data_IF_037598188738
#
_entry.id   IF_037598188738
#
_cell.length_a   1.000
_cell.length_b   1.000
_cell.length_c   1.000
_cell.angle_alpha   90.00
_cell.angle_beta   90.00
_cell.angle_gamma   90.00
#
_symmetry.space_group_name_H-M   'P 1'
#
loop_
_entity.id
_entity.type
_entity.pdbx_description
1 polymer ?
#
# COMPACT_ATOMS: atom_id res chain seq x y z
N UNK A 1 -20.35 29.89 -2.74
CA UNK A 1 -21.72 28.49 -2.33
C UNK A 1 -20.94 27.75 -1.77
N UNK A 2 -20.76 26.68 -0.80
CA UNK A 2 -20.38 25.81 -0.06
C UNK A 2 -21.00 24.33 -1.70
N UNK A 3 -19.62 23.53 -1.71
CA UNK A 3 -19.48 22.49 -2.78
C UNK A 3 -20.15 21.25 -2.22
N UNK A 4 -20.74 20.11 -2.28
CA UNK A 4 -21.49 19.19 -1.83
C UNK A 4 -20.59 18.45 -1.56
N UNK A 5 -20.60 17.83 -0.34
CA UNK A 5 -20.14 16.35 0.05
C UNK A 5 -19.97 15.59 -0.66
N UNK A 6 -19.12 15.07 -1.93
CA UNK A 6 -19.09 14.30 -3.24
C UNK A 6 -18.45 12.86 -2.47
N UNK A 7 -19.61 12.06 -2.69
CA UNK A 7 -19.34 10.13 -1.81
C UNK A 7 -18.07 9.85 -2.87
N UNK A 8 -17.18 8.99 -2.70
CA UNK A 8 -16.56 8.11 -3.49
C UNK A 8 -17.49 7.74 -4.43
N UNK A 9 -17.07 7.41 -6.04
CA UNK A 9 -17.75 7.74 -7.43
C UNK A 9 -16.95 5.99 -8.13
N UNK A 10 -18.15 4.86 -7.39
CA UNK A 10 -18.35 4.02 -7.88
C UNK A 10 -18.30 4.34 -9.67
N UNK A 11 -17.59 3.29 -10.60
CA UNK A 11 -16.88 3.63 -11.81
C UNK A 11 -18.87 3.87 -12.52
N UNK A 12 -19.08 5.01 -13.46
CA UNK A 12 -20.11 5.27 -13.62
C UNK A 12 -19.92 4.83 -15.08
N UNK A 13 -20.53 3.85 -15.64
CA UNK A 13 -20.85 4.05 -16.91
C UNK A 13 -22.08 4.40 -17.56
N UNK A 14 -21.84 6.02 -17.63
CA UNK A 14 -23.06 6.63 -17.98
C UNK A 14 -23.24 6.30 -19.60
N UNK A 15 -24.71 5.83 -20.04
CA UNK A 15 -25.29 5.66 -20.83
C UNK A 15 -25.77 7.39 -21.54
N UNK A 16 -24.98 8.12 -22.11
CA UNK A 16 -25.75 9.39 -22.17
C UNK A 16 -25.97 9.48 -23.37
N UNK A 17 -27.62 9.23 -23.21
CA UNK A 17 -28.29 9.64 -24.53
C UNK A 17 -28.58 11.26 -24.75
N UNK A 18 -27.61 11.25 -25.89
CA UNK A 18 -27.57 13.08 -26.27
C UNK A 18 -29.45 13.16 -26.64
N UNK A 19 -30.64 13.73 -25.79
CA UNK A 19 -31.93 14.16 -25.80
C UNK A 19 -31.74 15.85 -25.87
N UNK A 20 -31.06 16.28 -26.68
CA UNK A 20 -30.61 17.45 -27.66
C UNK A 20 -29.24 18.11 -27.53
N UNK A 21 -28.99 18.68 -28.83
CA UNK A 21 -27.74 20.10 -28.74
C UNK A 21 -27.90 21.21 -27.27
N UNK A 22 -27.48 20.31 -26.33
CA UNK A 22 -27.21 21.96 -25.07
C UNK A 22 -25.68 21.82 -24.66
N UNK A 23 -25.55 22.76 -24.21
CA UNK A 23 -24.28 23.16 -23.88
C UNK A 23 -23.45 22.33 -23.24
N UNK A 24 -21.82 22.19 -23.55
CA UNK A 24 -21.33 20.57 -23.10
C UNK A 24 -21.50 20.86 -21.39
N UNK A 25 -21.91 19.02 -21.37
CA UNK A 25 -21.77 19.03 -19.93
C UNK A 25 -20.32 18.50 -19.45
N UNK A 26 -19.88 19.44 -18.21
CA UNK A 26 -18.36 19.10 -17.70
C UNK A 26 -18.51 18.06 -16.42
N UNK A 27 -18.00 16.64 -16.76
CA UNK A 27 -18.32 15.70 -15.94
C UNK A 27 -16.79 15.63 -15.19
N UNK A 28 -16.99 15.81 -13.51
CA UNK A 28 -15.83 15.88 -13.10
C UNK A 28 -15.68 14.57 -12.47
N UNK A 29 -14.28 13.38 -12.78
CA UNK A 29 -13.88 12.48 -12.58
C UNK A 29 -12.84 12.52 -11.30
N UNK A 30 -13.14 11.94 -10.04
CA UNK A 30 -12.16 12.60 -9.36
C UNK A 30 -11.32 11.09 -9.44
N UNK A 31 -9.98 11.57 -9.84
CA UNK A 31 -8.87 10.69 -10.01
C UNK A 31 -8.29 10.57 -8.85
N UNK A 32 -7.72 9.83 -7.91
CA UNK A 32 -6.98 9.78 -7.17
C UNK A 32 -5.75 9.98 -7.11
N UNK A 33 -5.22 11.15 -6.24
CA UNK A 33 -4.14 11.58 -5.86
C UNK A 33 -3.22 11.73 -4.94
N UNK A 34 -2.38 11.60 -4.64
CA UNK A 34 -1.37 12.07 -3.33
C UNK A 34 -0.46 10.37 -3.14
N UNK A 35 -0.52 10.09 -1.83
CA UNK A 35 0.55 8.62 -1.49
C UNK A 35 -0.68 8.29 -0.60
N UNK A 36 -0.99 7.15 -0.56
CA UNK A 36 -1.58 5.97 0.51
C UNK A 36 -0.72 5.07 0.86
N UNK A 37 -1.03 5.22 1.94
CA UNK A 37 0.44 4.21 2.94
C UNK A 37 -0.14 3.40 3.72
N UNK A 38 -0.48 2.20 3.66
CA UNK A 38 -0.73 0.73 4.59
C UNK A 38 0.45 0.24 5.26
N UNK A 39 0.60 0.47 6.51
CA UNK A 39 0.90 -0.58 7.36
C UNK A 39 0.61 -1.98 7.11
N UNK A 40 1.82 -2.81 8.26
CA UNK A 40 1.51 -4.43 8.12
C UNK A 40 0.57 -4.63 9.37
N UNK A 41 0.50 -6.14 9.55
CA UNK A 41 -0.66 -6.74 10.08
C UNK A 41 -0.99 -5.57 11.26
N UNK A 42 -2.83 -5.40 11.31
CA UNK A 42 -3.01 -4.40 12.21
C UNK A 42 -3.61 -3.04 11.34
N UNK A 43 -2.89 -2.32 10.39
CA UNK A 43 -2.65 -1.62 10.01
C UNK A 43 -2.97 -0.01 10.22
N UNK A 44 -2.69 -0.30 11.63
CA UNK A 44 -2.98 1.09 13.05
C UNK A 44 -1.17 1.28 13.75
N UNK A 45 -0.19 0.63 13.80
CA UNK A 45 0.78 0.63 14.34
C UNK A 45 1.24 1.39 14.75
N UNK A 46 1.50 1.70 16.19
CA UNK A 46 2.68 3.23 16.71
C UNK A 46 3.72 4.03 15.87
N UNK A 47 4.11 3.01 14.59
CA UNK A 47 4.83 2.99 14.03
C UNK A 47 4.74 4.07 12.66
N UNK A 48 3.35 4.13 12.25
CA UNK A 48 2.81 4.36 11.30
C UNK A 48 3.03 6.16 11.05
N UNK A 49 2.51 7.02 12.33
CA UNK A 49 2.56 8.39 12.23
C UNK A 49 3.70 8.64 12.57
N UNK A 50 5.37 8.36 12.86
CA UNK A 50 6.27 8.68 12.93
C UNK A 50 6.84 8.71 11.53
N UNK A 51 6.41 7.25 10.62
CA UNK A 51 7.05 7.18 9.58
C UNK A 51 6.45 8.06 8.50
N UNK A 52 4.50 8.33 8.91
CA UNK A 52 3.99 9.43 7.66
C UNK A 52 5.16 10.77 7.68
N UNK A 53 5.25 10.93 9.27
CA UNK A 53 6.10 12.33 9.73
C UNK A 53 7.46 12.41 9.18
N UNK A 54 8.15 11.04 9.12
CA UNK A 54 9.30 11.09 7.97
C UNK A 54 9.50 10.92 6.27
N UNK A 55 7.93 10.59 6.08
CA UNK A 55 8.03 10.43 4.40
C UNK A 55 7.78 12.08 4.21
N UNK A 56 6.73 13.24 5.01
CA UNK A 56 6.88 14.20 4.89
C UNK A 56 7.96 15.30 5.16
N UNK A 57 8.78 14.87 5.72
CA UNK A 57 10.27 15.35 6.16
C UNK A 57 11.19 15.11 5.00
N UNK A 58 11.09 14.28 4.64
CA UNK A 58 11.62 13.49 3.23
C UNK A 58 11.01 14.31 1.85
N UNK A 59 10.26 15.27 1.92
CA UNK A 59 9.26 15.96 0.78
C UNK A 59 8.55 15.26 0.11
N UNK A 60 8.40 14.01 0.70
CA UNK A 60 6.69 13.02 0.29
C UNK A 60 5.78 14.01 0.93
N UNK A 61 4.91 14.36 -0.24
CA UNK A 61 3.60 15.08 0.27
C UNK A 61 2.35 14.33 0.64
N UNK A 62 1.53 15.01 0.93
CA UNK A 62 -0.23 14.35 1.14
C UNK A 62 -0.22 13.13 0.98
N UNK A 63 0.40 12.17 2.37
CA UNK A 63 0.37 10.98 2.04
C UNK A 63 -0.71 10.79 3.47
N UNK A 64 -1.40 9.95 3.59
CA UNK A 64 -2.32 9.24 4.33
C UNK A 64 -2.42 8.28 4.70
N UNK A 65 -3.22 7.39 5.50
CA UNK A 65 -2.96 6.52 5.90
C UNK A 65 -4.32 5.14 5.18
N UNK A 66 -4.10 4.58 4.22
CA UNK A 66 -4.67 3.79 3.77
C UNK A 66 -5.65 2.67 4.66
N UNK A 67 -7.08 3.13 4.79
CA UNK A 67 -7.86 2.61 5.60
C UNK A 67 -8.47 1.33 4.50
N UNK A 68 -8.48 0.20 5.63
CA UNK A 68 -9.40 -1.02 4.99
C UNK A 68 -10.54 -1.68 6.13
N UNK A 69 -11.61 -1.90 5.62
CA UNK A 69 -12.37 -2.71 6.30
C UNK A 69 -11.96 -3.82 6.29
N UNK A 70 -11.22 -4.15 7.32
CA UNK A 70 -10.66 -5.88 8.02
C UNK A 70 -10.70 -5.63 9.27
N UNK A 71 -11.79 -5.81 10.50
CA UNK A 71 -11.54 -6.74 11.21
C UNK A 71 -10.80 -6.34 12.47
N UNK A 72 -10.81 -5.18 13.00
CA UNK A 72 -10.27 -4.76 14.36
C UNK A 72 -11.34 -4.66 15.34
N UNK A 73 -11.03 -5.53 16.10
CA UNK A 73 -11.50 -5.71 17.44
C UNK A 73 -11.43 -6.82 18.24
N UNK A 74 -10.30 -7.47 18.72
CA UNK A 74 -10.37 -8.77 20.13
C UNK A 74 -9.74 -9.45 19.44
N UNK A 75 -8.42 -9.40 19.12
CA UNK A 75 -7.38 -10.47 18.96
C UNK A 75 -6.16 -9.83 19.12
N UNK A 76 -5.01 -10.49 20.32
CA UNK A 76 -3.74 -9.74 20.22
C UNK A 76 -2.69 -10.03 18.82
N UNK A 77 -1.57 -8.84 19.32
CA UNK A 77 -0.83 -8.43 17.88
C UNK A 77 -0.32 -9.90 17.31
N UNK A 78 0.23 -10.93 18.00
CA UNK A 78 0.37 -12.16 17.60
C UNK A 78 -0.72 -13.00 17.06
N UNK A 79 -1.73 -13.20 16.93
CA UNK A 79 -2.79 -13.10 16.17
C UNK A 79 -3.45 -12.76 15.28
N UNK A 80 -3.44 -11.41 15.02
CA UNK A 80 -3.57 -10.55 13.65
C UNK A 80 -2.39 -10.91 12.76
N UNK A 81 -1.16 -11.11 13.54
CA UNK A 81 0.10 -11.35 12.83
C UNK A 81 -0.21 -12.80 11.91
N UNK A 82 -0.54 -14.09 12.56
CA UNK A 82 -1.06 -15.25 12.05
C UNK A 82 -1.69 -15.28 11.17
N UNK A 83 -3.08 -14.44 11.02
CA UNK A 83 -4.20 -14.44 10.24
C UNK A 83 -3.52 -13.29 9.26
N UNK A 84 -2.60 -12.52 9.31
CA UNK A 84 -2.30 -11.74 7.99
C UNK A 84 -1.61 -12.55 7.37
N UNK A 85 -0.57 -13.30 8.00
CA UNK A 85 0.46 -14.60 6.92
C UNK A 85 -0.56 -15.22 6.10
N UNK A 86 -1.92 -15.92 7.15
CA UNK A 86 -2.69 -16.60 6.64
C UNK A 86 -3.48 -15.39 4.93
N UNK A 87 -4.08 -14.56 5.49
CA UNK A 87 -4.75 -14.03 4.52
C UNK A 87 -3.47 -13.36 3.54
N UNK A 88 -2.97 -13.43 3.82
CA UNK A 88 -1.11 -13.03 2.84
C UNK A 88 -1.14 -14.13 1.83
N UNK A 89 -1.32 -15.31 2.06
CA UNK A 89 -1.67 -16.74 1.68
C UNK A 89 -2.43 -16.49 0.45
N UNK A 90 -3.61 -15.71 0.86
CA UNK A 90 -4.73 -15.85 -0.01
C UNK A 90 -4.89 -14.44 -1.46
N UNK A 91 -4.30 -13.50 -0.58
CA UNK A 91 -4.58 -12.34 -1.78
C UNK A 91 -2.84 -12.29 -2.45
N UNK A 92 -1.78 -12.49 -2.23
CA UNK A 92 -0.24 -12.73 -2.52
C UNK A 92 -0.68 -12.92 -4.29
N UNK A 93 -1.89 -13.48 -4.58
CA UNK A 93 -1.97 -14.13 -6.36
C UNK A 93 -2.71 -12.55 -6.94
N UNK A 94 -2.75 -12.63 -7.86
CA UNK A 94 -3.69 -11.53 -8.87
C UNK A 94 -5.37 -12.15 -8.74
N UNK A 95 -5.62 -11.02 -8.35
CA UNK A 95 -7.31 -11.00 -8.82
C UNK A 95 -7.84 -10.22 -9.59
N UNK A 96 -9.32 -9.92 -9.92
CA UNK A 96 -10.10 -9.45 -10.56
C UNK A 96 -11.22 -8.49 -9.72
N UNK A 97 -10.68 -8.36 -8.17
CA UNK A 97 -11.87 -8.00 -7.56
C UNK A 97 -11.90 -6.30 -6.82
N UNK A 98 -12.43 -5.98 -6.85
CA UNK A 98 -12.94 -4.62 -6.74
C UNK A 98 -12.01 -3.69 -5.12
N UNK A 99 -10.89 -3.37 -5.85
CA UNK A 99 -9.68 -2.94 -4.83
C UNK A 99 -9.91 -1.29 -5.02
N UNK A 100 -11.07 -0.49 -4.38
CA UNK A 100 -11.59 0.80 -4.19
C UNK A 100 -10.81 2.21 -3.05
N UNK A 101 -10.25 2.63 -2.85
CA UNK A 101 -10.19 3.52 -2.01
C UNK A 101 -11.28 4.19 -1.98
N UNK A 102 -11.82 4.12 -0.64
CA UNK A 102 -12.70 4.86 0.13
C UNK A 102 -12.74 6.19 0.84
N UNK A 103 -11.43 6.78 1.25
CA UNK A 103 -10.49 8.03 2.14
C UNK A 103 -9.26 8.10 1.53
N UNK A 104 -8.79 9.29 2.02
CA UNK A 104 -7.43 9.59 1.74
C UNK A 104 -6.78 10.21 0.85
N UNK A 105 -7.70 10.16 -0.45
CA UNK A 105 -7.20 10.70 -1.95
C UNK A 105 -7.63 12.04 -2.43
N UNK A 106 -8.11 12.96 -1.12
CA UNK A 106 -8.99 13.82 -1.55
C UNK A 106 -7.83 15.50 -1.85
N UNK A 107 -6.59 15.34 -1.89
CA UNK A 107 -5.73 16.46 -1.66
C UNK A 107 -5.27 16.55 -3.64
N UNK A 108 -4.97 17.51 -3.71
CA UNK A 108 -4.63 18.10 -5.31
C UNK A 108 -3.31 17.55 -4.44
N UNK A 109 -2.43 16.57 -5.89
CA UNK A 109 -1.01 16.23 -5.69
C UNK A 109 -0.97 16.34 -7.50
N UNK A 110 0.16 16.01 -7.98
CA UNK A 110 0.65 15.66 -9.11
C UNK A 110 1.01 13.97 -9.30
N UNK A 111 1.09 13.16 -8.24
CA UNK A 111 1.38 12.13 -8.56
C UNK A 111 0.04 11.13 -7.68
N UNK A 112 0.25 9.89 -7.83
CA UNK A 112 -0.83 8.93 -7.46
C UNK A 112 0.14 7.54 -6.91
N UNK A 113 0.31 7.68 -5.48
CA UNK A 113 1.60 6.63 -5.18
C UNK A 113 0.81 5.80 -4.24
N UNK A 114 1.21 4.83 -3.91
CA UNK A 114 0.85 3.21 -3.41
C UNK A 114 2.11 2.75 -2.64
N UNK A 115 2.10 2.68 -1.44
CA UNK A 115 2.90 2.04 -0.48
C UNK A 115 2.31 1.03 0.32
N UNK A 116 2.80 0.18 0.45
CA UNK A 116 2.44 -0.59 1.97
C UNK A 116 3.66 -1.58 2.07
N UNK A 117 3.47 -2.29 3.15
CA UNK A 117 4.55 -2.84 4.26
C UNK A 117 4.03 -3.94 4.88
N UNK A 118 4.95 -5.69 4.57
CA UNK A 118 4.20 -6.70 4.78
C UNK A 118 2.68 -6.97 4.06
N UNK A 119 1.72 -6.92 5.41
CA UNK A 119 0.43 -7.05 4.72
C UNK A 119 -0.25 -6.03 3.67
N UNK A 120 0.12 -4.89 4.04
CA UNK A 120 -0.22 -3.38 3.50
C UNK A 120 0.14 -3.83 2.01
N UNK A 121 1.04 -4.19 1.51
CA UNK A 121 2.08 -4.71 0.32
C UNK A 121 1.03 -5.07 -0.89
N UNK A 122 0.54 -5.96 0.11
CA UNK A 122 -0.89 -6.79 -0.84
C UNK A 122 -2.09 -5.94 -1.47
N UNK A 123 -2.65 -5.39 -0.54
CA UNK A 123 -3.24 -4.31 -0.20
C UNK A 123 -3.02 -3.15 -1.46
N UNK A 124 -1.66 -2.62 -1.83
CA UNK A 124 -1.51 -1.79 -2.27
C UNK A 124 -1.27 -2.41 -3.51
N UNK A 125 -0.60 -3.70 -3.84
CA UNK A 125 -0.26 -4.03 -5.47
C UNK A 125 -2.11 -4.54 -6.12
N UNK A 126 -2.56 -4.63 -5.14
CA UNK A 126 -4.72 -4.83 -6.05
C UNK A 126 -4.94 -3.75 -5.97
N UNK A 127 -4.67 -2.78 -5.10
CA UNK A 127 -5.22 -1.52 -5.43
C UNK A 127 -4.55 -0.48 -6.44
N UNK A 128 -3.17 -0.72 -6.82
CA UNK A 128 -2.66 -0.32 -8.18
C UNK A 128 -2.85 -1.00 -9.37
N UNK A 129 -3.19 -2.55 -9.21
CA UNK A 129 -3.20 -3.50 -10.34
C UNK A 129 -5.10 -3.17 -11.08
N UNK A 130 -5.60 -2.54 -9.75
CA UNK A 130 -7.06 -2.39 -10.07
C UNK A 130 -7.37 -1.55 -11.16
N UNK A 131 -6.80 0.03 -10.07
CA UNK A 131 -6.71 1.28 -10.55
C UNK A 131 -6.26 1.13 -11.85
N UNK A 132 -5.07 0.67 -12.38
CA UNK A 132 -4.01 0.51 -13.25
C UNK A 132 -5.08 -0.21 -14.98
N UNK A 133 -6.15 -1.26 -14.20
CA UNK A 133 -7.29 -1.94 -14.60
C UNK A 133 -7.91 -0.81 -15.82
N UNK A 134 -8.01 -0.13 -14.94
CA UNK A 134 -9.01 1.17 -14.76
C UNK A 134 -8.53 2.25 -15.73
N UNK A 135 -7.56 2.05 -16.33
CA UNK A 135 -6.82 3.03 -16.83
C UNK A 135 -6.09 4.49 -16.25
N UNK A 136 -6.13 4.36 -14.76
CA UNK A 136 -5.84 5.58 -14.04
C UNK A 136 -3.83 5.19 -14.01
N UNK A 137 -3.14 6.24 -13.93
CA UNK A 137 -1.79 6.05 -13.66
C UNK A 137 -1.15 5.62 -12.36
N UNK A 138 -0.72 5.21 -11.91
CA UNK A 138 -0.27 4.98 -10.84
C UNK A 138 1.33 5.49 -10.99
N UNK A 139 1.72 6.14 -10.31
CA UNK A 139 3.40 6.73 -10.35
C UNK A 139 4.19 5.90 -9.68
N UNK A 140 3.62 5.70 -8.77
CA UNK A 140 4.70 4.27 -8.05
C UNK A 140 3.89 3.68 -7.08
N UNK A 141 4.29 2.37 -7.35
CA UNK A 141 3.84 1.25 -6.47
C UNK A 141 5.12 0.80 -5.30
N UNK A 142 4.88 0.90 -4.31
CA UNK A 142 5.89 0.73 -3.29
C UNK A 142 5.57 -0.58 -2.35
N UNK A 143 6.69 -1.36 -2.58
CA UNK A 143 6.51 -3.07 -2.04
C UNK A 143 7.32 -3.08 -0.73
N UNK A 144 7.66 -2.83 0.70
CA UNK A 144 8.29 -3.04 1.35
C UNK A 144 7.99 -4.16 2.35
N UNK A 145 9.41 -5.43 2.08
CA UNK A 145 8.95 -6.42 2.98
C UNK A 145 8.16 -7.57 2.28
N UNK A 146 7.51 -7.63 1.10
CA UNK A 146 6.38 -7.98 0.62
C UNK A 146 6.35 -9.27 0.54
N UNK A 147 4.73 -10.05 0.94
CA UNK A 147 5.10 -11.73 0.61
C UNK A 147 3.81 -11.89 -0.43
N UNK A 148 4.60 -11.18 -1.56
CA UNK A 148 3.83 -10.90 -2.88
C UNK A 148 4.70 -12.11 -4.19
N UNK A 149 3.45 -12.80 -4.52
CA UNK A 149 3.92 -14.35 -5.48
C UNK A 149 4.89 -13.62 -6.73
N UNK A 150 5.26 -14.42 -7.59
CA UNK A 150 6.50 -13.48 -8.69
C UNK A 150 5.71 -13.38 -9.83
N UNK A 151 4.69 -13.85 -10.12
CA UNK A 151 3.75 -14.10 -11.16
C UNK A 151 3.24 -12.74 -11.08
N UNK A 152 2.43 -12.17 -9.81
CA UNK A 152 1.57 -10.74 -9.96
C UNK A 152 2.62 -10.11 -9.90
N UNK A 153 3.92 -10.17 -9.02
CA UNK A 153 4.88 -9.27 -9.38
C UNK A 153 5.66 -8.50 -10.99
N UNK A 154 5.30 -9.82 -11.28
CA UNK A 154 5.86 -10.19 -12.85
C UNK A 154 4.51 -8.97 -13.95
N UNK A 155 3.47 -8.96 -13.09
CA UNK A 155 1.84 -8.51 -14.44
C UNK A 155 1.81 -6.86 -13.70
N UNK A 156 2.58 -6.32 -12.26
CA UNK A 156 2.64 -4.97 -11.86
C UNK A 156 3.86 -4.58 -12.29
N UNK A 157 4.93 -5.18 -12.81
CA UNK A 157 6.38 -4.44 -13.18
C UNK A 157 5.81 -4.23 -15.11
N UNK A 158 5.18 -4.74 -15.43
CA UNK A 158 4.78 -5.19 -17.05
C UNK A 158 3.45 -4.50 -17.37
N UNK A 159 3.04 -3.78 -16.20
CA UNK A 159 1.51 -2.97 -16.73
C UNK A 159 1.95 -1.26 -16.80
N UNK A 160 1.74 -1.12 -18.03
CA UNK A 160 1.60 0.40 -18.63
C UNK A 160 1.80 1.46 -17.56
N UNK A 161 0.05 1.46 -16.76
CA UNK A 161 -0.04 2.19 -16.15
C UNK A 161 0.63 2.66 -14.61
N UNK A 162 1.36 1.60 -14.20
CA UNK A 162 2.14 1.71 -13.26
C UNK A 162 3.43 2.15 -13.90
N UNK A 163 3.93 3.32 -13.70
CA UNK A 163 5.02 3.68 -14.08
C UNK A 163 6.31 3.05 -13.61
N UNK A 164 5.92 2.78 -11.81
CA UNK A 164 7.61 2.45 -11.02
C UNK A 164 6.58 1.69 -9.94
N UNK A 165 7.70 0.12 -9.81
CA UNK A 165 7.20 -0.65 -9.11
C UNK A 165 8.78 -0.74 -8.08
N UNK A 166 8.63 -0.03 -6.91
CA UNK A 166 10.03 0.00 -6.39
C UNK A 166 9.53 -1.74 -5.20
N UNK A 167 11.13 -2.21 -4.97
CA UNK A 167 10.32 -3.54 -4.42
C UNK A 167 11.44 -3.21 -2.88
N UNK A 168 10.87 -2.89 -1.95
CA UNK A 168 12.42 -2.34 -0.57
C UNK A 168 11.96 -4.39 -0.14
N UNK A 169 13.13 -5.13 -0.08
CA UNK A 169 13.34 -6.31 0.25
C UNK A 169 14.36 -5.91 1.85
N UNK A 170 13.93 -6.79 2.54
CA UNK A 170 14.53 -6.68 3.97
C UNK A 170 15.58 -7.40 4.47
N UNK A 171 15.99 -8.25 3.63
CA UNK A 171 16.88 -9.23 3.76
C UNK A 171 18.05 -9.15 4.50
N UNK A 172 18.71 -7.96 4.17
CA UNK A 172 20.03 -7.62 4.86
C UNK A 172 19.87 -6.85 6.56
N UNK A 173 18.63 -6.82 6.50
CA UNK A 173 17.95 -6.94 8.29
C UNK A 173 17.15 -7.95 8.69
N UNK A 174 17.38 -9.49 7.83
CA UNK A 174 17.38 -10.38 8.39
C UNK A 174 16.12 -10.81 7.87
N UNK A 175 14.81 -10.29 7.19
CA UNK A 175 14.07 -10.57 7.12
C UNK A 175 13.65 -11.50 5.64
N UNK A 176 12.92 -12.92 6.11
CA UNK A 176 12.82 -14.06 5.57
C UNK A 176 11.84 -14.18 4.74
N UNK A 177 10.57 -12.42 4.82
CA UNK A 177 10.02 -12.48 3.06
C UNK A 177 10.35 -11.73 2.20
N UNK A 178 10.16 -11.63 0.81
CA UNK A 178 10.79 -10.51 -0.04
C UNK A 178 9.84 -11.05 -0.89
N UNK A 179 10.20 -10.15 -2.18
CA UNK A 179 8.79 -9.74 -3.02
C UNK A 179 8.93 -11.04 -4.15
N UNK A 180 8.13 -11.73 -4.77
CA UNK A 180 8.28 -13.15 -5.48
C UNK A 180 8.94 -14.28 -5.03
N UNK A 181 8.67 -14.46 -3.39
CA UNK A 181 8.72 -15.43 -2.46
C UNK A 181 8.08 -16.77 -3.04
N UNK A 182 8.42 -17.97 -2.75
CA UNK A 182 7.25 -18.90 -3.11
C UNK A 182 6.49 -19.21 -1.75
N UNK A 183 5.21 -19.77 -2.23
CA UNK A 183 4.56 -20.33 -1.28
C UNK A 183 5.20 -20.83 -0.34
N UNK A 184 5.90 -22.24 -0.70
CA UNK A 184 6.77 -22.99 -0.10
C UNK A 184 7.26 -22.36 0.74
N UNK A 185 8.49 -21.71 0.17
CA UNK A 185 9.51 -20.54 1.39
C UNK A 185 8.79 -19.71 2.33
N UNK A 186 7.64 -19.05 1.69
CA UNK A 186 6.83 -18.16 2.81
C UNK A 186 6.27 -19.44 4.31
N UNK A 187 5.94 -20.57 3.69
CA UNK A 187 5.21 -21.44 5.08
C UNK A 187 6.45 -21.61 5.62
N UNK A 188 7.97 -21.94 5.41
CA UNK A 188 9.36 -21.97 6.10
C UNK A 188 9.43 -20.51 7.18
N UNK A 189 8.97 -19.75 6.78
CA UNK A 189 9.33 -18.28 7.42
C UNK A 189 8.33 -18.37 8.70
N UNK A 190 7.50 -18.93 8.76
CA UNK A 190 6.38 -18.68 10.01
C UNK A 190 6.83 -19.03 11.20
N UNK A 191 8.16 -19.70 11.51
CA UNK A 191 9.18 -19.71 13.10
C UNK A 191 9.46 -18.88 13.11
N UNK A 192 10.39 -18.54 11.96
CA UNK A 192 11.47 -17.20 12.08
C UNK A 192 10.89 -16.17 12.58
N UNK A 193 9.50 -15.78 11.73
CA UNK A 193 8.89 -14.39 12.08
C UNK A 193 8.11 -14.64 13.42
N UNK A 194 7.94 -15.81 13.64
CA UNK A 194 7.14 -15.94 15.28
C UNK A 194 8.14 -14.99 16.33
N UNK A 195 9.62 -15.86 16.02
CA UNK A 195 10.79 -15.35 16.80
C UNK A 195 11.29 -14.05 16.48
N UNK A 196 10.95 -13.70 15.58
CA UNK A 196 11.66 -11.98 15.52
C UNK A 196 10.03 -11.03 16.20
N UNK A 197 9.27 -11.68 15.91
CA UNK A 197 7.77 -10.60 16.65
C UNK A 197 8.04 -11.10 18.01
N UNK A 198 8.44 -11.96 18.63
CA UNK A 198 8.56 -12.31 19.90
C UNK A 198 9.91 -11.51 20.73
N UNK A 199 10.79 -10.75 20.03
CA UNK A 199 12.03 -10.63 20.61
C UNK A 199 11.57 -8.65 20.65
N UNK A 200 10.77 -8.53 19.97
CA UNK A 200 10.25 -7.02 19.65
C UNK A 200 11.58 -6.24 19.74
N UNK A 201 12.76 -6.53 19.16
CA UNK A 201 13.72 -6.13 18.77
C UNK A 201 13.99 -4.51 17.29
N UNK A 202 12.82 -4.76 16.35
CA UNK A 202 13.18 -3.87 15.63
C UNK A 202 13.54 -4.64 14.57
N UNK A 203 13.93 -6.12 14.14
CA UNK A 203 14.89 -7.06 13.19
C UNK A 203 14.10 -7.49 11.95
N UNK A 204 14.90 -8.20 11.76
CA UNK A 204 14.18 -8.68 9.78
C UNK A 204 12.76 -8.70 9.51
N UNK A 205 11.57 -9.01 9.59
CA UNK A 205 10.29 -8.89 8.89
C UNK A 205 10.12 -7.39 9.57
N UNK A 206 10.35 -7.20 11.01
CA UNK A 206 9.66 -6.24 11.80
C UNK A 206 10.55 -4.80 11.78
N UNK A 207 11.62 -4.77 10.93
CA UNK A 207 12.62 -3.84 11.39
C UNK A 207 12.36 -2.10 11.19
N UNK A 208 11.25 -1.84 10.57
CA UNK A 208 10.29 -0.65 10.43
C UNK A 208 9.42 -0.41 11.55
N UNK A 209 8.30 -2.03 11.67
CA UNK A 209 7.86 -1.71 12.32
C UNK A 209 7.35 -1.69 14.46
N UNK A 210 8.44 -2.49 15.05
CA UNK A 210 8.75 -2.02 16.56
C UNK A 210 9.65 -1.35 16.65
N UNK A 211 9.07 -0.31 17.34
CA UNK A 211 9.44 0.85 17.91
C UNK A 211 10.78 0.55 18.82
N UNK A 212 11.78 1.31 18.55
CA UNK A 212 12.89 0.97 19.11
C UNK A 212 14.23 2.54 19.22
N UNK A 213 15.02 2.37 19.96
CA UNK A 213 15.80 3.57 19.84
C UNK A 213 15.82 4.93 18.58
N UNK A 214 16.64 3.63 17.81
CA UNK A 214 17.18 4.11 16.46
C UNK A 214 16.09 3.94 15.53
N UNK A 215 14.74 3.67 15.54
CA UNK A 215 13.61 3.81 14.88
C UNK A 215 13.53 5.19 14.14
N UNK A 216 13.69 6.56 14.66
CA UNK A 216 13.52 7.60 13.77
C UNK A 216 14.64 7.75 12.13
N UNK A 217 15.82 7.10 12.89
CA UNK A 217 17.09 6.97 11.38
C UNK A 217 16.69 6.40 10.42
N UNK A 218 15.91 4.93 11.03
CA UNK A 218 15.63 3.90 10.17
C UNK A 218 14.53 4.49 9.12
N UNK A 219 13.24 5.43 9.71
CA UNK A 219 12.14 5.33 9.12
C UNK A 219 12.85 7.22 7.83
N UNK A 220 13.64 7.93 8.21
CA UNK A 220 14.01 8.53 7.94
C UNK A 220 14.97 8.24 6.62
N UNK A 221 15.72 7.33 6.52
CA UNK A 221 16.54 6.40 5.42
C UNK A 221 15.73 6.02 4.89
N UNK A 222 14.51 5.28 5.15
CA UNK A 222 13.55 4.84 3.93
C UNK A 222 12.90 5.69 3.65
N UNK A 223 12.62 6.72 4.17
CA UNK A 223 11.98 8.17 3.30
C UNK A 223 12.86 8.96 2.31
N UNK A 224 13.98 8.70 2.80
CA UNK A 224 14.84 9.72 1.69
C UNK A 224 15.04 8.31 0.57
N UNK A 225 15.16 7.55 0.36
CA UNK A 225 15.14 6.01 -0.70
C UNK A 225 14.14 6.52 -1.08
N UNK A 226 12.93 6.34 -0.79
CA UNK A 226 11.37 6.24 -1.79
C UNK A 226 11.49 8.02 -2.18
N UNK A 227 11.97 9.18 -1.85
CA UNK A 227 11.89 10.53 -2.20
C UNK A 227 13.23 10.20 -3.21
N UNK A 228 14.16 9.44 -3.43
CA UNK A 228 15.32 9.19 -4.35
C UNK A 228 14.79 8.41 -5.52
N UNK A 229 14.05 7.69 -5.17
CA UNK A 229 13.30 6.65 -6.53
C UNK A 229 12.00 7.60 -7.33
N UNK A 230 11.81 8.84 -6.63
CA UNK A 230 11.11 10.06 -7.43
C UNK A 230 9.65 10.17 -6.62
N UNK A 231 9.17 9.50 -5.38
CA UNK A 231 8.55 9.82 -4.88
C UNK A 231 7.96 10.96 -4.15
N UNK A 232 7.02 12.23 -4.77
CA UNK A 232 6.67 13.73 -4.13
C UNK A 232 5.41 13.62 -3.14
#
# INVERSE_FOLDING_TARGET
MPFPLLAPVVVIGATLTLKSDTKPVTVYVKKPRGTLYWGGAGLDGSYIAPQLKAFGSAGIQHVNVGLTNTATTQIGEAGMFIDALRAGLTIRYEDNDEWTIGSGMNNASQQFNLIGYSYGSLLAAHTANFYAKQGHVVDHLVLIGAPIDIDFLKTLRTRKNIKRVVVVDLKDKGDPIYAGITQWELTKTASTLGEQMKRQRGEGHFYYAHVVADSPARWAALARHLYDEGLR
#
